data_IF_018069920140
#
_entry.id   IF_018069920140
#
_cell.length_a   1.000
_cell.length_b   1.000
_cell.length_c   1.000
_cell.angle_alpha   90.00
_cell.angle_beta   90.00
_cell.angle_gamma   90.00
#
_symmetry.space_group_name_H-M   'P 1'
#
loop_
_entity.id
_entity.type
_entity.pdbx_description
1 polymer ?
#
# COMPACT_ATOMS: atom_id res chain seq x y z
N UNK A 1 13.06 -22.47 30.89
CA UNK A 1 11.81 -21.75 29.94
C UNK A 1 12.62 -20.09 29.71
N UNK A 2 12.51 -19.46 28.67
CA UNK A 2 12.63 -18.37 28.11
C UNK A 2 11.61 -17.66 28.09
N UNK A 3 11.54 -16.54 28.88
CA UNK A 3 10.17 -15.52 28.36
C UNK A 3 10.78 -14.06 27.76
N UNK A 4 10.14 -13.85 26.37
CA UNK A 4 10.83 -12.94 25.83
C UNK A 4 9.66 -11.57 26.20
N UNK A 5 9.72 -10.55 26.09
CA UNK A 5 8.78 -9.30 26.13
C UNK A 5 9.28 -8.44 25.31
N UNK A 6 8.47 -8.16 24.41
CA UNK A 6 8.66 -7.28 23.08
C UNK A 6 7.66 -6.06 23.05
N UNK A 7 7.75 -4.53 23.61
CA UNK A 7 7.33 -3.66 23.89
C UNK A 7 6.12 -3.12 22.82
N UNK A 8 5.19 -2.48 22.99
CA UNK A 8 4.58 -1.62 21.49
C UNK A 8 5.32 -1.16 20.85
N UNK A 9 6.19 -0.17 21.73
CA UNK A 9 7.29 0.64 20.89
C UNK A 9 7.96 0.13 20.33
N UNK A 10 8.77 -1.21 20.43
CA UNK A 10 9.91 -1.68 19.69
C UNK A 10 9.16 -1.92 18.34
N UNK A 11 7.62 -1.97 18.23
CA UNK A 11 7.10 -2.13 16.89
C UNK A 11 7.16 -0.81 15.88
N UNK A 12 6.56 0.60 16.72
CA UNK A 12 6.22 2.08 16.89
C UNK A 12 8.00 2.12 15.96
N UNK A 13 8.87 2.35 16.39
CA UNK A 13 10.30 2.63 16.27
C UNK A 13 11.07 1.71 15.05
N UNK A 14 10.33 0.65 14.49
CA UNK A 14 10.49 0.36 13.38
C UNK A 14 9.39 0.22 12.56
N UNK A 15 8.14 0.93 12.29
CA UNK A 15 7.53 0.97 11.64
C UNK A 15 7.98 2.65 10.83
N UNK A 16 8.39 3.96 12.40
CA UNK A 16 8.94 5.01 11.64
C UNK A 16 10.02 4.79 10.97
N UNK A 17 10.77 3.78 11.49
CA UNK A 17 12.62 4.00 10.69
C UNK A 17 12.23 3.27 9.07
N UNK A 18 11.31 2.47 8.81
CA UNK A 18 10.92 1.53 7.78
C UNK A 18 10.35 3.03 6.80
N UNK A 19 9.36 3.52 7.80
CA UNK A 19 8.68 5.02 7.17
C UNK A 19 9.29 6.29 6.08
N UNK A 20 10.53 6.20 7.07
CA UNK A 20 11.20 7.40 7.33
C UNK A 20 12.34 6.90 6.00
N UNK A 21 12.75 5.65 5.90
CA UNK A 21 13.45 4.88 4.93
C UNK A 21 12.67 5.22 3.40
N UNK A 22 11.14 5.38 3.64
CA UNK A 22 10.72 5.52 2.32
C UNK A 22 10.24 4.31 1.31
N UNK A 23 10.23 3.08 2.53
CA UNK A 23 10.07 2.06 2.61
C UNK A 23 8.85 1.53 1.72
N UNK A 24 7.53 2.37 2.09
CA UNK A 24 6.20 1.98 1.99
C UNK A 24 5.93 3.43 0.82
N UNK A 25 6.88 3.15 -0.23
CA UNK A 25 6.92 3.97 -1.43
C UNK A 25 6.81 3.08 -2.44
N UNK A 26 5.61 2.43 -3.03
CA UNK A 26 5.38 1.17 -3.95
C UNK A 26 4.87 1.51 -5.41
N UNK A 27 5.56 1.47 -6.70
CA UNK A 27 5.48 1.69 -7.49
C UNK A 27 4.42 0.45 -8.67
N UNK A 28 3.46 0.25 -9.14
CA UNK A 28 2.59 -0.40 -9.52
C UNK A 28 2.62 -0.18 -11.26
N UNK A 29 3.25 -1.06 -11.70
CA UNK A 29 2.89 -1.08 -13.34
C UNK A 29 2.47 -2.25 -14.14
N UNK A 30 1.87 -2.04 -15.16
CA UNK A 30 1.38 -3.23 -15.98
C UNK A 30 2.24 -4.43 -16.16
N UNK A 31 3.67 -3.94 -15.61
CA UNK A 31 4.52 -5.58 -15.84
C UNK A 31 4.67 -6.35 -14.66
N UNK A 32 4.41 -5.21 -13.37
CA UNK A 32 4.26 -5.88 -12.25
C UNK A 32 3.14 -6.60 -11.56
N UNK A 33 1.54 -6.25 -12.61
CA UNK A 33 0.46 -6.90 -12.43
C UNK A 33 0.22 -7.40 -13.86
N UNK A 34 0.76 -8.64 -13.65
CA UNK A 34 -0.21 -9.36 -14.71
C UNK A 34 -1.27 -10.06 -14.98
N UNK A 35 -2.00 -10.16 -13.95
CA UNK A 35 -3.51 -10.90 -13.81
C UNK A 35 -4.25 -8.80 -14.04
N UNK A 36 -4.06 -8.24 -13.83
CA UNK A 36 -4.52 -7.03 -14.19
C UNK A 36 -4.31 -5.96 -15.11
N UNK A 37 -4.77 -6.19 -16.02
CA UNK A 37 -4.56 -5.05 -17.30
C UNK A 37 -4.82 -3.87 -16.93
N UNK A 38 -4.39 -2.84 -16.13
CA UNK A 38 -4.71 -1.49 -16.05
C UNK A 38 -4.43 -0.54 -16.70
N UNK A 39 -5.42 0.11 -17.46
CA UNK A 39 -5.39 0.72 -18.30
C UNK A 39 -6.49 1.98 -18.63
N UNK A 40 -6.25 3.04 -18.95
CA UNK A 40 -7.01 4.52 -18.80
C UNK A 40 -8.83 4.05 -19.44
N UNK A 41 -8.85 2.68 -20.44
CA UNK A 41 -10.01 2.18 -20.24
C UNK A 41 -10.83 0.93 -19.38
N UNK A 42 -9.92 0.77 -18.55
CA UNK A 42 -10.55 0.12 -17.49
C UNK A 42 -10.70 0.92 -16.40
N UNK A 43 -10.25 2.73 -16.28
CA UNK A 43 -10.71 3.14 -15.56
C UNK A 43 -11.71 4.23 -16.26
N UNK A 44 -12.07 4.19 -17.43
CA UNK A 44 -13.00 5.27 -18.35
C UNK A 44 -14.12 4.57 -18.15
N UNK A 45 -14.49 2.98 -17.68
CA UNK A 45 -15.40 2.34 -18.08
C UNK A 45 -16.07 2.50 -16.37
N UNK A 46 -15.55 3.10 -15.06
CA UNK A 46 -15.62 3.74 -13.88
C UNK A 46 -15.84 5.30 -13.75
N UNK A 47 -15.33 5.69 -13.97
CA UNK A 47 -15.23 7.27 -13.99
C UNK A 47 -14.98 7.60 -15.69
N UNK A 48 -16.43 8.56 -16.12
CA UNK A 48 -16.60 8.76 -17.64
C UNK A 48 -15.83 9.36 -17.80
N UNK A 49 -14.97 10.86 -17.39
CA UNK A 49 -14.39 12.03 -17.30
C UNK A 49 -12.77 11.59 -17.85
N UNK A 50 -12.36 10.12 -17.84
CA UNK A 50 -11.32 9.45 -17.92
C UNK A 50 -11.13 9.11 -19.62
N UNK A 51 -12.61 8.74 -19.99
CA UNK A 51 -12.71 8.37 -21.28
C UNK A 51 -12.75 8.88 -22.16
N UNK A 52 -13.41 10.59 -21.83
CA UNK A 52 -13.33 11.18 -22.39
C UNK A 52 -12.17 12.09 -22.77
N UNK A 53 -10.86 12.24 -21.81
CA UNK A 53 -9.55 12.75 -22.09
C UNK A 53 -8.97 12.01 -22.59
N UNK A 54 -9.29 10.68 -22.57
CA UNK A 54 -8.13 9.88 -23.12
C UNK A 54 -8.87 8.86 -24.88
N UNK A 55 -8.78 9.12 -26.27
CA UNK A 55 -9.40 8.59 -27.20
C UNK A 55 -9.22 7.40 -27.45
N UNK A 56 -7.71 7.23 -27.02
CA UNK A 56 -6.77 5.72 -27.27
C UNK A 56 -6.26 5.19 -25.76
N UNK A 57 -6.32 4.07 -25.35
CA UNK A 57 -6.15 3.39 -24.20
C UNK A 57 -4.88 3.62 -23.81
N UNK A 58 -4.44 4.07 -23.12
CA UNK A 58 -3.24 4.25 -22.46
C UNK A 58 -2.79 3.25 -21.41
N UNK A 59 -1.39 2.92 -21.19
CA UNK A 59 -0.75 2.29 -19.46
C UNK A 59 -1.01 3.36 -18.69
N UNK A 60 -1.36 1.72 -17.51
CA UNK A 60 -1.53 3.16 -15.76
C UNK A 60 -0.56 2.70 -14.82
N UNK A 61 0.09 3.55 -14.38
CA UNK A 61 0.79 3.50 -13.34
C UNK A 61 0.06 4.34 -12.28
N UNK A 62 0.28 3.09 -10.67
CA UNK A 62 -0.11 3.39 -9.92
C UNK A 62 1.15 3.48 -8.73
N UNK A 63 0.81 4.50 -7.93
CA UNK A 63 2.13 5.32 -7.12
C UNK A 63 1.57 5.39 -5.86
N UNK A 64 1.78 4.41 -5.40
CA UNK A 64 1.14 4.15 -3.79
C UNK A 64 2.03 4.45 -2.52
N UNK A 65 1.68 5.67 -1.66
CA UNK A 65 2.68 6.27 -1.14
C UNK A 65 2.16 6.22 0.35
N UNK A 66 3.03 5.97 1.64
CA UNK A 66 2.59 6.44 3.09
C UNK A 66 2.22 7.50 3.24
N UNK A 67 1.59 8.26 3.94
CA UNK A 67 1.08 9.81 4.35
C UNK A 67 1.68 10.00 5.44
N UNK A 68 1.66 8.91 5.91
CA UNK A 68 2.65 9.05 7.57
C UNK A 68 3.17 7.59 8.25
N UNK A 69 4.02 7.61 9.23
CA UNK A 69 3.98 6.38 9.92
C UNK A 69 3.05 5.73 10.08
N UNK A 70 3.10 4.54 9.86
CA UNK A 70 1.92 2.95 10.21
C UNK A 70 2.17 2.88 11.50
N UNK A 71 1.07 3.01 12.85
CA UNK A 71 1.00 3.06 13.87
C UNK A 71 0.28 1.31 14.19
N UNK A 72 0.97 1.09 15.00
CA UNK A 72 1.42 -0.61 15.24
C UNK A 72 0.58 -0.43 16.78
N UNK A 73 -0.29 -1.04 17.32
CA UNK A 73 -1.57 -1.40 18.26
C UNK A 73 -1.63 -2.45 19.12
N UNK A 74 -0.65 -2.76 20.11
CA UNK A 74 -0.86 -4.01 21.00
C UNK A 74 -1.88 -3.76 22.68
N UNK A 75 -3.04 -4.11 21.77
CA UNK A 75 -3.69 -4.66 22.82
C UNK A 75 -4.07 -5.99 23.65
N UNK A 76 -4.80 -5.99 24.90
CA UNK A 76 -4.97 -7.56 25.22
C UNK A 76 -5.95 -7.79 24.06
N UNK A 77 -5.42 -9.13 23.84
CA UNK A 77 -5.99 -10.60 22.50
C UNK A 77 -6.31 -9.68 20.72
N UNK A 78 -5.52 -8.30 20.79
CA UNK A 78 -5.59 -7.76 19.39
C UNK A 78 -4.27 -7.04 19.66
N UNK A 79 -3.47 -7.48 18.58
CA UNK A 79 -2.90 -7.09 17.68
C UNK A 79 -2.84 -6.11 16.15
N UNK A 80 -2.79 -4.95 15.88
CA UNK A 80 -3.53 -4.09 15.00
C UNK A 80 -2.62 -3.08 14.19
N UNK A 81 -2.02 -2.99 13.44
CA UNK A 81 -1.91 -1.69 12.31
C UNK A 81 -2.85 -1.42 11.64
N UNK A 82 -2.55 0.37 11.82
CA UNK A 82 -3.39 1.34 10.32
C UNK A 82 -2.22 1.71 9.82
N UNK A 83 -2.75 1.52 8.46
CA UNK A 83 -1.96 2.39 7.57
C UNK A 83 -2.52 3.51 6.86
N UNK A 84 -2.14 4.86 6.70
CA UNK A 84 -2.36 5.71 5.96
C UNK A 84 -1.40 5.73 4.82
N UNK A 85 -1.87 6.05 3.63
CA UNK A 85 -1.76 6.35 2.26
C UNK A 85 -2.27 7.39 1.45
N UNK A 86 -1.46 7.30 0.18
CA UNK A 86 -2.47 7.69 -0.97
C UNK A 86 -1.99 6.72 -2.12
N UNK A 87 -2.65 6.34 -2.74
CA UNK A 87 -2.07 6.31 -4.33
C UNK A 87 -2.86 7.12 -5.39
N UNK A 88 -1.67 7.36 -5.96
CA UNK A 88 -1.63 8.33 -7.20
C UNK A 88 -2.12 7.25 -8.73
N UNK A 89 -2.80 7.42 -9.22
CA UNK A 89 -2.84 7.44 -10.53
C UNK A 89 -2.37 8.08 -11.71
N UNK A 90 -1.58 7.18 -12.47
CA UNK A 90 -1.03 8.36 -13.90
C UNK A 90 -1.20 7.37 -14.94
N UNK A 91 -2.06 8.27 -16.16
CA UNK A 91 -1.35 7.68 -17.18
C UNK A 91 0.10 7.89 -17.58
N UNK A 92 0.61 6.63 -18.56
CA UNK A 92 1.62 7.24 -19.33
C UNK A 92 1.69 7.28 -20.87
N UNK A 93 2.28 8.14 -21.27
CA UNK A 93 1.79 8.64 -22.37
C UNK A 93 2.79 8.11 -23.16
N UNK A 94 2.21 8.06 -24.33
CA UNK A 94 3.80 7.76 -25.64
C UNK A 94 4.57 8.41 -25.56
N UNK A 95 5.06 9.31 -25.22
CA UNK A 95 6.38 10.41 -24.94
C UNK A 95 7.08 9.91 -23.62
N UNK A 96 6.69 8.99 -23.15
CA UNK A 96 7.14 8.99 -21.98
C UNK A 96 7.13 9.49 -20.69
N UNK A 97 5.85 10.26 -20.41
CA UNK A 97 5.59 11.36 -19.72
C UNK A 97 4.35 10.96 -18.89
N UNK A 98 4.29 11.24 -17.72
CA UNK A 98 3.29 10.75 -16.69
C UNK A 98 2.13 11.46 -16.67
N UNK A 99 0.64 11.76 -16.49
CA UNK A 99 0.01 12.31 -16.17
C UNK A 99 -1.07 11.69 -15.18
N UNK A 100 -1.05 12.93 -14.22
CA UNK A 100 -2.01 12.36 -12.92
C UNK A 100 -3.68 12.61 -13.44
N UNK A 101 -4.00 11.45 -13.46
CA UNK A 101 -5.78 11.33 -13.46
C UNK A 101 -6.35 11.64 -12.47
N UNK A 102 -6.22 10.81 -11.15
CA UNK A 102 -6.67 11.19 -9.52
C UNK A 102 -5.55 10.59 -9.09
N UNK A 103 -6.34 11.37 -7.75
CA UNK A 103 -5.43 10.69 -6.27
C UNK A 103 -6.52 9.47 -5.31
N UNK A 104 -6.40 8.86 -4.75
CA UNK A 104 -7.23 8.15 -3.47
C UNK A 104 -6.47 8.19 -1.83
N UNK A 105 -7.12 8.62 -1.40
CA UNK A 105 -6.56 8.38 -0.06
C UNK A 105 -6.88 7.24 1.18
N UNK A 106 -5.79 6.04 0.94
CA UNK A 106 -6.34 4.91 1.70
C UNK A 106 -5.76 4.99 2.48
N UNK A 107 -7.05 4.48 3.78
CA UNK A 107 -7.17 4.35 5.39
C UNK A 107 -7.24 3.10 5.65
N UNK A 108 -6.52 1.55 6.17
CA UNK A 108 -6.85 0.40 6.42
C UNK A 108 -6.34 0.19 7.50
N UNK A 109 -7.13 -0.22 8.49
CA UNK A 109 -6.98 -1.51 9.79
C UNK A 109 -6.96 -3.09 9.36
N UNK A 110 -5.43 -3.71 9.57
CA UNK A 110 -5.36 -5.20 9.68
C UNK A 110 -4.67 -5.36 11.14
N UNK A 111 -5.54 -6.52 11.35
CA UNK A 111 -4.73 -7.38 12.48
C UNK A 111 -3.39 -8.15 11.95
N UNK A 112 -2.52 -8.32 13.11
CA UNK A 112 -1.67 -9.19 12.75
C UNK A 112 -1.27 -9.89 13.93
N UNK A 113 -1.18 -11.72 13.45
CA UNK A 113 -0.84 -12.80 13.83
C UNK A 113 0.51 -13.02 13.81
N UNK A 114 1.10 -13.13 15.22
CA UNK A 114 2.34 -13.46 15.58
C UNK A 114 2.43 -15.13 15.79
N UNK A 115 3.70 -15.08 15.06
CA UNK A 115 4.37 -16.89 15.17
C UNK A 115 5.80 -16.41 15.69
N UNK A 116 6.41 -17.51 16.19
CA UNK A 116 8.06 -17.99 16.47
C UNK A 116 8.22 -19.26 15.62
N UNK A 117 9.03 -18.79 14.23
CA UNK A 117 9.63 -19.77 13.69
C UNK A 117 10.91 -19.52 13.42
N UNK A 118 11.56 -21.05 13.71
CA UNK A 118 13.34 -20.67 13.91
C UNK A 118 13.85 -19.49 14.00
N UNK A 119 13.90 -19.02 15.55
CA UNK A 119 14.26 -18.11 16.47
C UNK A 119 13.88 -16.78 15.93
N UNK A 120 12.90 -16.75 14.71
CA UNK A 120 12.57 -15.06 13.98
C UNK A 120 10.92 -14.95 14.67
N UNK A 121 11.06 -14.12 15.17
CA UNK A 121 9.29 -13.32 15.17
C UNK A 121 8.72 -13.00 13.62
N UNK A 122 7.85 -13.89 13.41
CA UNK A 122 6.86 -12.95 11.87
C UNK A 122 5.45 -12.47 12.00
N UNK A 123 5.19 -11.78 11.62
CA UNK A 123 4.10 -11.10 11.59
C UNK A 123 3.26 -11.49 10.59
N UNK A 124 2.06 -12.22 10.49
CA UNK A 124 0.98 -11.95 9.46
C UNK A 124 0.26 -11.32 9.42
N UNK A 125 0.08 -10.36 8.32
CA UNK A 125 -1.02 -9.40 7.99
C UNK A 125 -2.37 -10.08 7.83
N UNK A 126 -3.68 -9.52 8.44
CA UNK A 126 -5.03 -10.20 7.70
C UNK A 126 -5.49 -8.76 7.56
N UNK A 127 -5.74 -8.49 6.32
CA UNK A 127 -6.43 -7.39 6.11
C UNK A 127 -7.98 -7.84 7.16
N UNK A 128 -8.59 -6.68 7.35
CA UNK A 128 -9.76 -6.72 7.91
C UNK A 128 -10.79 -6.46 7.11
N UNK A 129 -12.27 -7.32 6.57
CA UNK A 129 -12.80 -7.23 5.46
C UNK A 129 -13.81 -6.15 5.97
#
# INVERSE_FOLDING_TARGET
>A
MLYLAVSEYSFQTTAFAYYTAGAFNIIITDEVCSYFNITTETFGSIIPEVAQYYAESQPVMLNLTATKTPVISLQTDAFTIEIHGSMEVLAVLPDATTQSLFTVNITTNSSISLTLFDQKLIGSLCLNR
#
